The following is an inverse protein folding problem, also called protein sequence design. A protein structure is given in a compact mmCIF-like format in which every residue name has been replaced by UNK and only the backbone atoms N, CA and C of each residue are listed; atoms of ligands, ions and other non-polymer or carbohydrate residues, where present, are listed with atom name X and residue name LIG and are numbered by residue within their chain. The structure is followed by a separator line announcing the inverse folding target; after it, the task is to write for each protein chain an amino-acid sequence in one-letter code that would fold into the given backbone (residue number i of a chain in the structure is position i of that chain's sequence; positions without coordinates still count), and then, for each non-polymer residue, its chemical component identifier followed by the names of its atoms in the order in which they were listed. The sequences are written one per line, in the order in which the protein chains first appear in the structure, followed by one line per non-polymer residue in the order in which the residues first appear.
data_IF_463668885069
#
_entry.id   IF_463668885069
#
_cell.length_a   1.000
_cell.length_b   1.000
_cell.length_c   1.000
_cell.angle_alpha   90.00
_cell.angle_beta   90.00
_cell.angle_gamma   90.00
#
_symmetry.space_group_name_H-M   'P 1'
#
loop_
_entity.id
_entity.type
_entity.pdbx_description
1 polymer ?
#
# COMPACT_ATOMS: atom_id res chain seq x y z
N UNK A 1 -28.93 -7.30 15.65
CA UNK A 1 -27.85 -6.69 15.75
C UNK A 1 -27.35 -6.70 14.36
N UNK A 2 -27.13 -5.94 13.50
CA UNK A 2 -26.68 -5.96 11.95
C UNK A 2 -25.39 -6.00 11.81
N UNK A 3 -24.85 -6.84 11.89
CA UNK A 3 -23.71 -6.72 11.40
C UNK A 3 -23.10 -5.66 10.16
N UNK A 4 -22.52 -4.06 10.75
CA UNK A 4 -22.17 -3.71 9.38
C UNK A 4 -20.91 -4.00 8.90
N UNK A 5 -21.19 -4.80 7.73
CA UNK A 5 -19.51 -4.97 6.84
C UNK A 5 -18.90 -3.51 6.80
N UNK A 6 -17.70 -3.85 7.67
CA UNK A 6 -16.92 -2.85 7.56
C UNK A 6 -15.49 -2.74 6.75
N UNK A 7 -15.81 -2.38 5.33
CA UNK A 7 -14.89 -2.29 4.28
C UNK A 7 -13.28 -2.24 4.65
N UNK A 8 -12.61 -3.46 4.31
CA UNK A 8 -11.52 -3.42 4.54
C UNK A 8 -10.62 -2.74 4.06
N UNK A 9 -9.82 -1.85 4.72
CA UNK A 9 -8.93 -0.76 4.05
C UNK A 9 -7.06 -1.39 4.59
N UNK A 10 -6.13 -0.83 3.57
CA UNK A 10 -4.65 -0.83 3.40
C UNK A 10 -4.17 0.52 4.25
N UNK A 11 -3.52 0.26 5.34
CA UNK A 11 -2.71 0.88 6.14
C UNK A 11 -1.36 0.60 5.63
N UNK A 12 -0.31 1.88 5.29
CA UNK A 12 0.91 1.81 5.16
C UNK A 12 1.75 1.98 6.54
N UNK A 13 2.49 1.36 6.43
CA UNK A 13 3.59 1.50 8.31
C UNK A 13 4.85 2.11 7.39
N UNK A 14 5.66 2.08 8.98
CA UNK A 14 7.19 2.62 8.76
C UNK A 14 7.36 1.91 9.99
N UNK A 15 9.23 1.80 9.84
CA UNK A 15 9.87 1.38 11.07
C UNK A 15 10.98 2.24 10.94
N UNK A 16 12.20 2.13 12.07
CA UNK A 16 13.20 2.56 11.81
C UNK A 16 14.13 1.49 12.66
N UNK A 17 15.39 1.48 12.62
CA UNK A 17 16.40 0.04 12.61
C UNK A 17 17.05 0.73 13.74
N UNK A 18 17.01 0.23 15.23
CA UNK A 18 17.93 0.98 16.05
C UNK A 18 19.10 1.41 16.01
N UNK A 19 19.63 2.46 16.08
CA UNK A 19 21.22 3.07 15.74
C UNK A 19 21.42 3.34 14.13
N UNK A 20 20.13 3.65 13.27
CA UNK A 20 19.91 4.06 12.11
C UNK A 20 19.32 5.21 12.13
N UNK A 21 19.52 5.77 11.46
CA UNK A 21 18.43 7.26 11.13
C UNK A 21 17.98 7.33 10.03
N UNK A 22 17.62 5.79 9.26
CA UNK A 22 16.89 5.75 7.98
C UNK A 22 15.63 5.27 8.33
N UNK A 23 14.36 5.98 7.89
CA UNK A 23 13.00 5.11 7.57
C UNK A 23 12.93 3.93 6.61
N UNK A 24 12.06 3.07 7.48
CA UNK A 24 11.94 1.87 6.23
C UNK A 24 10.17 1.46 5.73
N UNK A 25 10.17 0.95 4.96
CA UNK A 25 8.70 0.94 4.62
C UNK A 25 8.52 -0.70 5.74
N UNK A 26 7.60 -0.67 5.89
CA UNK A 26 6.96 -1.76 6.99
C UNK A 26 6.02 -2.83 6.20
N UNK A 27 5.36 -3.88 6.18
CA UNK A 27 4.04 -4.71 6.17
C UNK A 27 3.26 -3.58 5.92
N UNK A 28 2.46 -3.69 5.10
CA UNK A 28 0.34 -3.04 5.14
C UNK A 28 -0.05 -3.93 5.84
N UNK A 29 -0.96 -3.20 6.50
CA UNK A 29 -1.90 -3.51 7.38
C UNK A 29 -3.37 -3.81 6.79
N UNK A 30 -3.83 -4.76 6.99
CA UNK A 30 -5.30 -4.81 6.96
C UNK A 30 -6.32 -4.78 7.45
N UNK A 31 -6.87 -3.62 7.94
CA UNK A 31 -8.12 -3.48 9.23
C UNK A 31 -9.43 -2.69 8.64
N UNK A 32 -10.23 -2.83 9.62
CA UNK A 32 -11.61 -2.62 9.24
C UNK A 32 -11.33 -0.42 10.02
N UNK A 33 -10.87 -0.79 10.31
CA UNK A 33 -10.36 1.04 11.08
C UNK A 33 -9.09 1.46 11.34
N UNK A 34 -8.85 2.69 11.87
CA UNK A 34 -7.50 2.88 11.83
C UNK A 34 -6.68 2.43 12.95
N UNK A 35 -8.07 2.61 14.38
CA UNK A 35 -7.95 2.50 15.89
C UNK A 35 -7.77 0.70 15.79
N UNK A 36 -7.83 -0.22 14.48
CA UNK A 36 -7.71 -1.60 14.71
C UNK A 36 -5.56 -1.83 13.73
N UNK A 37 -5.96 -0.86 13.08
CA UNK A 37 -4.54 -0.54 12.16
C UNK A 37 -3.31 -0.68 12.96
N UNK A 38 -3.97 0.70 14.29
CA UNK A 38 -2.44 0.94 15.13
C UNK A 38 -2.56 0.18 15.74
N UNK A 39 -3.37 -0.53 16.72
CA UNK A 39 -3.01 -1.39 17.49
C UNK A 39 -2.67 -2.79 17.27
N UNK A 40 -2.31 -3.12 15.65
CA UNK A 40 -1.80 -4.31 14.70
C UNK A 40 -0.25 -3.65 14.81
N UNK A 41 -0.02 -2.65 14.22
CA UNK A 41 1.13 -1.77 14.45
C UNK A 41 1.98 -1.49 15.55
N UNK A 42 1.36 -1.17 16.67
CA UNK A 42 2.10 -1.49 18.16
C UNK A 42 2.40 -2.95 18.19
N UNK A 43 1.95 -3.93 18.25
CA UNK A 43 2.03 -4.99 18.36
C UNK A 43 3.30 -5.39 17.38
N UNK A 44 3.33 -5.02 16.58
CA UNK A 44 4.82 -5.51 15.27
C UNK A 44 5.53 -4.45 15.58
N UNK A 45 6.10 -3.61 16.52
CA UNK A 45 6.43 -2.51 16.35
C UNK A 45 6.92 -1.71 15.25
N UNK A 46 5.99 -1.81 14.35
CA UNK A 46 5.97 -0.56 13.41
C UNK A 46 4.98 1.07 13.46
N UNK A 47 5.20 1.93 12.80
CA UNK A 47 3.83 2.88 12.96
C UNK A 47 3.41 3.21 11.46
N UNK A 48 1.96 3.55 12.02
CA UNK A 48 0.80 3.80 10.63
C UNK A 48 1.42 4.99 10.03
N UNK A 49 1.54 5.33 9.00
CA UNK A 49 1.61 6.28 8.28
C UNK A 49 0.65 6.86 7.59
N UNK A 50 -0.19 6.22 6.80
CA UNK A 50 -1.24 6.28 6.15
C UNK A 50 -2.25 5.40 5.68
N UNK A 51 -3.76 5.91 5.44
CA UNK A 51 -4.20 4.50 4.71
C UNK A 51 -4.27 4.61 3.41
N UNK A 52 -3.80 3.90 2.11
CA UNK A 52 -4.28 3.55 1.01
C UNK A 52 -5.56 4.07 0.40
N UNK A 53 -5.65 5.27 -0.32
CA UNK A 53 -6.95 5.58 -0.97
C UNK A 53 -7.16 4.86 -2.41
N UNK A 54 -6.01 4.95 -3.15
CA UNK A 54 -6.06 5.15 -4.64
C UNK A 54 -4.98 3.84 -5.04
N UNK A 55 -5.10 3.21 -5.96
CA UNK A 55 -4.02 2.32 -7.16
C UNK A 55 -3.96 2.99 -8.18
N UNK A 56 -2.78 4.06 -8.59
CA UNK A 56 -2.52 4.48 -10.34
C UNK A 56 -2.01 3.17 -10.96
N UNK A 57 -2.49 3.04 -12.13
CA UNK A 57 -2.17 1.52 -12.67
C UNK A 57 -1.35 2.81 -13.97
N UNK A 58 -0.03 2.60 -14.07
CA UNK A 58 0.24 3.60 -15.86
C UNK A 58 0.53 2.40 -17.05
N UNK A 59 -0.11 1.75 -16.41
CA UNK A 59 -0.17 0.28 -17.71
C UNK A 59 -1.10 0.63 -18.84
N UNK A 60 -2.02 1.38 -18.41
CA UNK A 60 -2.76 1.76 -19.65
C UNK A 60 -2.27 2.89 -20.70
N UNK A 61 -1.60 3.80 -20.27
CA UNK A 61 -0.86 4.44 -21.11
C UNK A 61 0.38 3.83 -21.77
N UNK A 62 1.20 3.15 -21.57
CA UNK A 62 1.94 2.26 -22.00
C UNK A 62 1.74 1.10 -23.22
N UNK A 63 0.62 1.14 -23.43
CA UNK A 63 0.39 0.21 -24.41
C UNK A 63 0.08 1.33 -25.73
N UNK A 64 -0.27 2.67 -25.33
CA UNK A 64 -0.13 3.09 -26.93
C UNK A 64 1.41 3.70 -27.32
N UNK A 65 2.47 3.21 -26.38
CA UNK A 65 3.87 4.12 -26.35
C UNK A 65 4.33 2.64 -27.46
N UNK A 66 3.85 1.80 -27.35
CA UNK A 66 4.22 0.46 -27.82
C UNK A 66 3.74 -0.18 -28.65
N UNK A 67 2.73 -0.03 -29.39
CA UNK A 67 1.55 -0.42 -30.69
C UNK A 67 2.57 0.87 -31.97
N UNK A 68 3.02 1.46 -31.77
CA UNK A 68 3.80 2.55 -32.91
C UNK A 68 4.96 1.78 -33.68
N UNK A 69 5.63 1.19 -33.10
CA UNK A 69 6.46 0.27 -33.84
C UNK A 69 6.05 -0.76 -34.56
N UNK A 70 5.87 -0.52 -36.13
CA UNK A 70 5.57 -1.67 -37.19
C UNK A 70 6.51 -3.02 -36.67
N UNK A 71 6.10 -3.60 -36.60
CA UNK A 71 6.71 -5.48 -36.72
C UNK A 71 7.30 -5.57 -38.21
N UNK A 72 8.19 -4.86 -38.63
CA UNK A 72 9.01 -5.17 -39.35
C UNK A 72 9.46 -6.56 -38.96
N UNK A 73 8.76 -7.78 -39.72
CA UNK A 73 9.17 -9.21 -39.89
C UNK A 73 10.78 -9.16 -41.32
N UNK A 74 11.58 -9.34 -40.86
CA UNK A 74 12.96 -9.74 -41.45
C UNK A 74 13.01 -10.95 -41.51
#
# INVERSE_FOLDING_TARGET
MTQKNSKVKIYLTEFRVQGENTIYEGPNIFASSSEIAENIAEQMGVTVVGELQDIISLYDDLYEIFDKDERVLH
#
